data_IF_987445196665
#
_entry.id   IF_987445196665
#
_cell.length_a   1.000
_cell.length_b   1.000
_cell.length_c   1.000
_cell.angle_alpha   90.00
_cell.angle_beta   90.00
_cell.angle_gamma   90.00
#
_symmetry.space_group_name_H-M   'P 1'
#
loop_
_entity.id
_entity.type
_entity.pdbx_description
1 polymer ?
#
# COMPACT_ATOMS: atom_id res chain seq x y z
N UNK A 1 52.62 -16.70 -24.44
CA UNK A 1 51.37 -16.61 -23.14
C UNK A 1 50.44 -17.58 -23.53
N UNK A 2 51.03 -18.44 -23.91
CA UNK A 2 50.07 -20.03 -24.22
C UNK A 2 48.36 -20.21 -23.24
N UNK A 3 47.69 -19.83 -24.37
CA UNK A 3 45.75 -19.78 -23.65
C UNK A 3 45.68 -21.55 -23.04
N UNK A 4 45.39 -21.56 -22.27
CA UNK A 4 45.05 -22.83 -21.53
C UNK A 4 43.92 -23.13 -22.31
N UNK A 5 44.00 -24.42 -23.26
CA UNK A 5 42.54 -25.15 -23.35
C UNK A 5 42.17 -25.36 -22.76
N UNK A 6 40.82 -24.81 -22.70
CA UNK A 6 39.57 -25.42 -21.35
C UNK A 6 39.20 -27.11 -21.98
N UNK A 7 38.76 -27.86 -21.15
CA UNK A 7 37.91 -29.07 -21.73
C UNK A 7 37.30 -28.94 -22.07
N UNK A 8 36.21 -29.66 -23.14
CA UNK A 8 34.79 -29.99 -23.36
C UNK A 8 33.96 -29.69 -22.29
N UNK A 9 34.50 -30.10 -21.28
CA UNK A 9 33.41 -30.50 -20.06
C UNK A 9 32.88 -28.74 -19.66
N UNK A 10 34.56 -28.80 -19.52
CA UNK A 10 34.28 -27.38 -18.90
C UNK A 10 33.49 -25.62 -18.98
N UNK A 11 34.00 -25.71 -20.98
CA UNK A 11 33.18 -25.15 -21.72
C UNK A 11 31.55 -25.57 -21.81
N UNK A 12 30.91 -26.90 -21.59
CA UNK A 12 29.51 -27.27 -21.55
C UNK A 12 28.68 -26.86 -19.99
N UNK A 13 29.86 -26.82 -18.77
CA UNK A 13 29.25 -25.96 -17.29
C UNK A 13 29.20 -24.76 -17.88
N UNK A 14 30.48 -24.32 -18.38
CA UNK A 14 30.24 -22.77 -18.42
C UNK A 14 28.71 -22.15 -19.39
N UNK A 15 28.64 -23.08 -20.09
CA UNK A 15 27.47 -22.36 -20.91
C UNK A 15 26.31 -22.62 -20.62
N UNK A 16 25.65 -23.81 -19.75
CA UNK A 16 24.67 -24.21 -19.03
C UNK A 16 24.92 -23.03 -17.93
N UNK A 17 25.46 -22.93 -17.10
CA UNK A 17 25.40 -21.38 -15.99
C UNK A 17 24.97 -20.40 -16.47
N UNK A 18 25.97 -19.83 -17.95
CA UNK A 18 25.65 -18.61 -18.88
C UNK A 18 24.02 -18.88 -18.95
N UNK A 19 23.30 -19.99 -19.03
CA UNK A 19 22.49 -20.21 -19.65
C UNK A 19 21.21 -19.93 -18.12
N UNK A 20 21.63 -20.51 -18.11
CA UNK A 20 20.36 -20.41 -16.13
C UNK A 20 20.69 -19.41 -15.91
N UNK A 21 21.80 -18.14 -15.63
CA UNK A 21 21.86 -16.84 -15.61
C UNK A 21 21.03 -15.85 -16.05
N UNK A 22 21.18 -16.49 -17.63
CA UNK A 22 20.11 -15.84 -18.70
C UNK A 22 18.75 -15.66 -18.59
N UNK A 23 18.52 -16.91 -18.20
CA UNK A 23 17.22 -17.74 -17.86
C UNK A 23 16.27 -16.65 -16.70
N UNK A 24 16.90 -16.98 -15.63
CA UNK A 24 16.76 -15.98 -14.53
C UNK A 24 16.81 -14.57 -14.72
N UNK A 25 17.43 -13.56 -15.60
CA UNK A 25 17.46 -12.75 -15.91
C UNK A 25 15.92 -12.37 -16.40
N UNK A 26 15.58 -12.77 -17.66
CA UNK A 26 14.36 -13.52 -17.87
C UNK A 26 13.37 -13.10 -17.29
N UNK A 27 13.44 -14.13 -16.43
CA UNK A 27 12.38 -14.36 -15.33
C UNK A 27 12.13 -12.65 -14.14
N UNK A 28 13.43 -12.10 -14.31
CA UNK A 28 13.00 -11.04 -13.22
C UNK A 28 12.72 -9.88 -13.96
N UNK A 29 12.50 -10.16 -15.58
CA UNK A 29 12.74 -8.64 -16.26
C UNK A 29 10.58 -9.47 -16.59
N UNK A 30 10.33 -10.25 -16.25
CA UNK A 30 9.11 -10.77 -16.53
C UNK A 30 7.77 -10.17 -15.64
N UNK A 31 8.64 -10.35 -14.22
CA UNK A 31 7.62 -9.74 -13.12
C UNK A 31 8.15 -8.10 -13.25
N UNK A 32 7.66 -7.39 -14.28
CA UNK A 32 7.13 -5.81 -14.12
C UNK A 32 5.95 -5.62 -13.48
N UNK A 33 5.55 -5.76 -12.35
CA UNK A 33 4.42 -5.01 -12.27
C UNK A 33 4.12 -3.62 -12.38
N UNK A 34 3.20 -3.65 -13.17
CA UNK A 34 2.56 -2.62 -13.49
C UNK A 34 2.23 -1.60 -12.34
N UNK A 35 3.36 0.08 -12.37
CA UNK A 35 3.00 1.05 -11.10
C UNK A 35 2.05 1.84 -11.35
N UNK A 36 1.29 2.11 -10.21
CA UNK A 36 0.00 3.45 -10.71
C UNK A 36 0.62 4.34 -9.38
N UNK A 37 0.47 5.30 -9.75
CA UNK A 37 0.84 7.06 -8.79
C UNK A 37 -0.49 6.36 -8.02
N UNK A 38 -0.50 7.04 -6.68
CA UNK A 38 -1.39 7.15 -6.08
C UNK A 38 -0.61 8.30 -5.26
N UNK A 39 -2.17 9.01 -4.55
CA UNK A 39 -1.76 10.46 -3.53
C UNK A 39 -2.40 10.22 -2.13
N UNK A 40 -1.55 9.61 -1.29
CA UNK A 40 -1.82 9.62 0.20
C UNK A 40 -1.82 10.86 0.76
N UNK A 41 -2.68 11.05 1.56
CA UNK A 41 -3.24 12.06 2.37
C UNK A 41 -2.68 12.04 3.96
N UNK A 42 -1.87 13.12 4.19
CA UNK A 42 -1.31 12.74 5.79
C UNK A 42 -1.94 14.21 6.69
N UNK A 43 -2.21 14.60 8.05
CA UNK A 43 -1.92 15.43 8.52
C UNK A 43 -0.43 16.57 8.21
N UNK A 44 -0.51 17.84 9.04
CA UNK A 44 0.28 18.53 9.42
C UNK A 44 0.50 18.32 10.90
N UNK A 45 1.49 19.15 11.26
CA UNK A 45 1.97 19.35 13.24
C UNK A 45 0.67 19.67 13.84
N UNK A 46 -0.01 20.36 12.89
CA UNK A 46 -1.22 20.78 14.06
C UNK A 46 -2.71 19.94 13.66
N UNK A 47 -2.55 18.99 12.58
CA UNK A 47 -3.80 18.16 12.11
C UNK A 47 -4.96 19.10 11.42
N UNK A 48 -4.55 20.19 11.15
CA UNK A 48 -5.48 21.28 10.64
C UNK A 48 -6.02 20.78 8.93
N UNK A 49 -4.36 20.42 8.27
CA UNK A 49 -4.81 20.04 7.02
C UNK A 49 -4.28 18.57 6.51
N UNK A 50 -4.81 18.33 5.80
CA UNK A 50 -4.16 17.05 5.02
C UNK A 50 -3.59 17.52 3.51
N UNK A 51 -2.06 16.94 3.58
CA UNK A 51 -1.42 17.28 2.54
C UNK A 51 -1.36 15.66 1.73
N UNK A 52 -0.88 15.52 0.59
CA UNK A 52 -1.22 15.09 -0.61
C UNK A 52 0.46 14.55 -0.74
N UNK A 53 0.66 13.22 -0.41
CA UNK A 53 1.96 12.60 -0.83
C UNK A 53 1.87 11.59 -1.92
N UNK A 54 2.54 11.64 -2.96
CA UNK A 54 2.38 11.22 -4.28
C UNK A 54 3.23 9.79 -4.28
N UNK A 55 2.48 8.57 -4.32
CA UNK A 55 3.06 7.12 -4.39
C UNK A 55 3.07 6.12 -5.60
N UNK A 56 4.31 5.54 -5.73
CA UNK A 56 4.18 4.73 -6.43
C UNK A 56 3.99 3.38 -6.11
N UNK A 57 2.60 2.81 -6.17
CA UNK A 57 2.54 1.52 -5.61
C UNK A 57 2.24 0.17 -6.95
N UNK A 58 2.70 -1.13 -6.71
CA UNK A 58 2.17 -2.35 -7.63
C UNK A 58 0.89 -2.13 -7.83
N UNK A 59 0.50 -2.31 -8.50
CA UNK A 59 -1.09 -2.63 -9.63
C UNK A 59 -1.53 -3.88 -9.21
N UNK A 60 -2.35 -4.31 -8.37
CA UNK A 60 -3.42 -5.53 -8.64
C UNK A 60 -4.37 -5.89 -9.19
N UNK A 61 -4.08 -7.08 -9.54
CA UNK A 61 -5.51 -7.66 -10.36
C UNK A 61 -6.98 -7.33 -10.14
N UNK A 62 -7.53 -7.01 -8.98
CA UNK A 62 -8.62 -6.34 -8.73
C UNK A 62 -8.50 -4.93 -7.80
N UNK A 63 -9.28 -4.41 -8.00
CA UNK A 63 -9.97 -3.04 -7.48
C UNK A 63 -9.86 -3.27 -5.82
N UNK A 64 -10.17 -4.37 -5.01
CA UNK A 64 -10.47 -4.85 -3.70
C UNK A 64 -9.07 -4.66 -3.36
N UNK A 65 -7.97 -5.42 -3.96
CA UNK A 65 -6.27 -5.52 -3.91
C UNK A 65 -5.65 -4.29 -4.18
N UNK A 66 -6.52 -3.34 -4.87
CA UNK A 66 -5.41 -2.01 -5.22
C UNK A 66 -5.64 -1.11 -3.96
N UNK A 67 -7.36 -1.16 -3.38
CA UNK A 67 -7.77 -0.66 -2.24
C UNK A 67 -7.19 -1.13 -1.08
N UNK A 68 -6.94 -2.57 -0.53
CA UNK A 68 -6.37 -3.10 0.06
C UNK A 68 -4.71 -2.65 0.37
N UNK A 69 -3.78 -2.63 -0.80
CA UNK A 69 -2.63 -2.56 -0.65
C UNK A 69 -2.60 -0.76 -0.29
N UNK A 70 -3.34 0.36 -0.93
CA UNK A 70 -3.21 1.79 -0.64
C UNK A 70 -3.80 2.05 0.95
N UNK A 71 -4.64 1.49 1.60
CA UNK A 71 -5.27 1.72 3.22
C UNK A 71 -4.16 1.12 3.77
N UNK A 72 -3.32 0.01 3.31
CA UNK A 72 -1.90 -0.55 4.04
C UNK A 72 -0.69 0.28 4.11
N UNK A 73 -0.81 1.09 2.60
CA UNK A 73 0.50 1.76 2.74
C UNK A 73 -0.21 3.21 3.66
N UNK A 74 -1.38 3.41 3.61
CA UNK A 74 -1.98 4.84 4.63
C UNK A 74 -1.25 4.46 6.01
N UNK A 75 -1.87 3.36 6.80
CA UNK A 75 -1.62 3.12 7.67
C UNK A 75 0.02 2.72 7.84
N UNK A 76 1.01 2.53 7.10
CA UNK A 76 2.35 2.65 7.22
C UNK A 76 3.09 3.98 7.54
N UNK A 77 2.03 4.93 7.26
CA UNK A 77 2.45 6.08 8.03
C UNK A 77 3.06 7.32 6.45
N UNK A 78 3.43 8.31 6.81
CA UNK A 78 3.88 9.10 6.05
C UNK A 78 5.52 8.79 5.73
N UNK A 79 5.95 9.04 4.37
CA UNK A 79 7.58 9.15 4.43
C UNK A 79 8.55 10.63 4.06
N UNK A 80 7.07 11.86 4.00
CA UNK A 80 7.83 13.30 4.36
C UNK A 80 7.86 13.50 5.80
N UNK A 81 8.94 14.15 5.60
CA UNK A 81 9.31 14.70 6.93
C UNK A 81 8.45 15.55 7.72
N UNK A 82 7.86 16.21 7.57
CA UNK A 82 7.08 17.54 7.73
C UNK A 82 5.41 16.69 7.94
N UNK A 83 5.45 15.44 7.29
CA UNK A 83 4.06 15.19 7.25
C UNK A 83 4.06 13.71 8.96
N UNK A 84 2.43 13.84 9.46
CA UNK A 84 2.27 13.23 10.49
C UNK A 84 1.13 11.92 10.04
N UNK A 85 0.82 10.74 10.86
CA UNK A 85 0.45 9.72 10.96
C UNK A 85 -0.98 10.29 10.34
N UNK A 86 -1.75 9.31 9.65
CA UNK A 86 -3.24 9.85 9.39
C UNK A 86 -3.80 8.97 10.79
N UNK A 87 -3.37 7.48 10.19
CA UNK A 87 -3.83 6.85 11.02
C UNK A 87 -2.79 6.27 12.21
N UNK A 88 -3.18 6.29 13.50
CA UNK A 88 -2.28 5.58 14.61
C UNK A 88 -1.52 4.34 14.18
N UNK A 89 -0.42 4.38 14.76
CA UNK A 89 0.30 2.83 14.72
C UNK A 89 -0.13 1.82 15.65
N UNK A 90 0.26 0.76 14.54
CA UNK A 90 -0.42 -0.84 15.45
C UNK A 90 -2.09 -1.05 14.91
N UNK A 91 -2.78 0.43 14.85
CA UNK A 91 -3.91 -0.64 13.53
C UNK A 91 -3.05 -1.44 12.62
N UNK A 92 -4.93 -2.30 12.78
CA UNK A 92 -4.73 -3.50 11.24
C UNK A 92 -5.93 -3.00 10.57
N UNK A 93 -6.26 -3.24 9.09
CA UNK A 93 -6.90 -3.41 8.35
C UNK A 93 -6.98 -5.01 8.18
N UNK A 94 -8.77 -5.57 8.73
CA UNK A 94 -9.32 -6.53 9.46
C UNK A 94 -9.96 -7.06 8.41
N UNK A 95 -10.78 -6.14 7.76
CA UNK A 95 -11.71 -6.41 6.79
C UNK A 95 -11.65 -5.59 5.45
N UNK A 96 -11.91 -5.97 4.51
CA UNK A 96 -12.21 -5.30 3.36
C UNK A 96 -13.27 -6.09 2.54
N UNK A 97 -14.23 -5.01 1.53
CA UNK A 97 -15.48 -5.96 0.88
C UNK A 97 -15.76 -4.76 -0.03
N UNK A 98 -15.84 -4.96 -1.41
CA UNK A 98 -16.63 -3.65 -2.35
C UNK A 98 -17.87 -4.48 -2.67
N UNK A 99 -18.69 -3.50 -2.77
CA UNK A 99 -19.77 -4.45 -2.99
C UNK A 99 -20.66 -3.05 -4.12
N UNK A 100 -20.46 -2.61 -5.52
CA UNK A 100 -20.83 -2.11 -6.36
C UNK A 100 -19.85 -1.16 -6.12
N UNK A 101 -20.68 0.24 -5.52
CA UNK A 101 -19.91 1.52 -5.51
C UNK A 101 -19.48 1.99 -3.69
N UNK A 102 -20.16 0.81 -3.27
CA UNK A 102 -19.10 0.66 -1.17
C UNK A 102 -18.62 0.31 -0.86
N UNK A 103 -17.22 1.06 -0.32
CA UNK A 103 -16.46 0.29 0.25
C UNK A 103 -16.84 -0.50 1.62
N UNK A 104 -16.44 -1.27 2.45
CA UNK A 104 -16.48 -1.49 3.80
C UNK A 104 -15.15 -1.71 3.80
N UNK A 105 -15.05 -1.26 5.08
CA UNK A 105 -13.53 -1.12 5.79
C UNK A 105 -13.92 -1.71 7.24
N UNK A 106 -12.97 -2.71 7.78
CA UNK A 106 -12.94 -3.21 9.45
C UNK A 106 -11.47 -2.42 9.56
N UNK A 107 -11.50 -2.46 10.73
CA UNK A 107 -10.06 -1.98 11.48
C UNK A 107 -10.10 -2.54 12.74
N UNK A 108 -9.20 -2.88 13.52
CA UNK A 108 -8.88 -3.48 15.02
C UNK A 108 -9.22 -2.20 15.75
N UNK A 109 -9.58 -2.38 16.84
CA UNK A 109 -10.03 -1.36 17.89
C UNK A 109 -8.83 -0.47 18.18
N UNK A 110 -7.45 -0.71 18.26
CA UNK A 110 -6.89 -0.14 18.26
C UNK A 110 -6.82 1.35 17.68
N UNK A 111 -7.63 1.35 16.62
CA UNK A 111 -7.82 2.40 15.97
C UNK A 111 -8.60 4.27 16.53
N UNK A 112 -9.64 3.18 17.64
CA UNK A 112 -10.50 4.48 19.01
C UNK A 112 -9.03 4.39 19.67
N UNK A 113 -8.52 3.26 20.81
CA UNK A 113 -7.57 3.38 21.29
C UNK A 113 -6.15 3.99 21.65
N UNK A 114 -5.81 4.23 20.34
CA UNK A 114 -4.94 5.14 19.83
C UNK A 114 -5.03 6.34 19.14
N UNK A 115 -6.24 6.72 18.81
CA UNK A 115 -6.08 8.11 18.48
C UNK A 115 -5.20 9.44 18.39
N UNK A 116 -5.50 9.08 20.10
CA UNK A 116 -4.98 10.85 20.51
C UNK A 116 -3.13 10.59 20.14
N UNK A 117 -2.63 9.14 19.49
CA UNK A 117 -1.48 9.08 19.20
C UNK A 117 -0.96 10.31 17.92
N UNK A 118 -1.84 10.35 17.09
CA UNK A 118 -2.15 11.24 16.08
C UNK A 118 -2.54 12.81 16.05
N UNK A 119 -2.30 13.39 15.45
CA UNK A 119 -2.73 15.12 15.84
C UNK A 119 -4.35 15.08 15.09
N UNK A 120 -4.86 13.95 14.78
CA UNK A 120 -6.26 14.61 14.69
C UNK A 120 -7.75 13.68 15.31
N UNK A 121 -8.45 14.33 15.44
CA UNK A 121 -9.65 13.69 15.93
C UNK A 121 -10.06 12.20 15.47
N UNK A 122 -10.41 11.26 16.30
CA UNK A 122 -10.92 10.28 15.34
C UNK A 122 -12.13 10.54 14.34
N UNK A 123 -13.24 11.45 14.46
CA UNK A 123 -13.96 11.61 13.31
C UNK A 123 -12.83 12.07 11.97
N UNK A 124 -12.00 12.80 12.21
CA UNK A 124 -11.33 13.35 11.14
C UNK A 124 -10.31 12.41 10.67
N UNK A 125 -10.25 11.62 11.62
CA UNK A 125 -8.95 10.48 10.39
C UNK A 125 -9.77 9.63 10.14
N UNK A 126 -11.29 9.34 10.44
CA UNK A 126 -12.12 8.86 9.67
C UNK A 126 -12.70 9.26 8.18
N UNK A 127 -12.82 10.71 8.06
CA UNK A 127 -13.25 11.66 7.07
C UNK A 127 -11.53 11.72 5.89
N UNK A 128 -10.86 11.62 7.10
CA UNK A 128 -9.33 11.85 6.02
C UNK A 128 -9.34 10.40 5.66
N UNK A 129 -9.55 9.44 5.90
CA UNK A 129 -9.53 7.92 5.27
C UNK A 129 -10.23 7.95 4.33
N UNK A 130 -11.76 8.33 4.29
CA UNK A 130 -12.46 8.33 3.52
C UNK A 130 -12.24 8.98 2.04
N UNK A 131 -11.88 10.49 2.06
CA UNK A 131 -11.65 11.46 1.05
C UNK A 131 -10.52 10.69 0.39
N UNK A 132 -9.38 10.06 1.10
CA UNK A 132 -8.25 9.35 0.55
C UNK A 132 -8.44 8.09 -0.30
N UNK A 133 -9.26 7.59 -0.34
CA UNK A 133 -9.78 6.59 -1.08
C UNK A 133 -10.35 6.46 -2.22
N UNK A 134 -11.54 7.96 -1.86
CA UNK A 134 -12.66 8.29 -3.22
C UNK A 134 -12.02 9.25 -4.02
N UNK A 135 -10.64 10.36 -3.73
CA UNK A 135 -9.74 10.60 -4.28
C UNK A 135 -9.43 9.61 -5.09
N UNK A 136 -8.72 8.55 -4.76
CA UNK A 136 -7.54 7.72 -5.85
C UNK A 136 -8.46 6.48 -6.27
N UNK A 137 -9.73 5.87 -5.75
CA UNK A 137 -10.39 5.07 -6.52
C UNK A 137 -12.01 5.91 -6.67
N UNK A 138 -12.26 6.63 -7.79
CA UNK A 138 -13.31 7.68 -8.66
C UNK A 138 -14.54 6.34 -8.44
N UNK A 139 -14.59 5.07 -8.79
CA UNK A 139 -15.58 4.01 -8.56
C UNK A 139 -16.33 3.93 -7.29
N UNK A 140 -15.49 4.43 -6.24
CA UNK A 140 -16.05 4.06 -5.07
C UNK A 140 -17.06 6.04 -4.49
N UNK A 141 -18.04 5.57 -4.13
CA UNK A 141 -18.73 6.59 -3.97
C UNK A 141 -19.12 6.56 -2.48
N UNK A 142 -19.07 5.48 -1.90
CA UNK A 142 -19.33 5.47 -0.26
C UNK A 142 -18.67 4.77 0.41
N UNK A 143 -17.98 5.06 1.25
CA UNK A 143 -17.11 4.37 2.29
C UNK A 143 -17.67 4.11 3.60
N UNK A 144 -17.83 2.89 4.39
CA UNK A 144 -18.86 2.28 5.73
C UNK A 144 -17.42 1.83 6.52
N UNK A 145 -16.86 2.46 7.46
CA UNK A 145 -16.01 2.27 8.56
C UNK A 145 -16.46 1.15 9.61
N UNK A 146 -15.91 0.31 10.04
CA UNK A 146 -16.24 -0.77 11.10
C UNK A 146 -14.84 -0.69 12.06
N UNK A 147 -15.77 -0.86 13.21
CA UNK A 147 -14.15 -1.28 14.16
C UNK A 147 -14.47 -1.91 15.11
N UNK A 148 -13.55 -3.19 15.60
CA UNK A 148 -14.03 -4.38 15.93
C UNK A 148 -14.93 -5.12 16.06
N UNK A 149 -15.61 -5.29 14.78
CA UNK A 149 -16.90 -5.80 14.00
C UNK A 149 -17.84 -4.77 14.16
N UNK A 150 -17.87 -3.88 15.00
CA UNK A 150 -18.68 -2.93 15.04
C UNK A 150 -18.65 -1.77 14.17
N UNK A 151 -19.91 -0.69 13.13
CA UNK A 151 -20.30 0.15 12.81
C UNK A 151 -19.09 1.52 13.48
N UNK A 152 -18.47 2.16 13.01
CA UNK A 152 -18.32 3.17 13.41
C UNK A 152 -19.43 4.41 13.57
N UNK A 153 -19.86 4.44 13.89
CA UNK A 153 -20.76 5.89 14.21
C UNK A 153 -20.05 7.23 14.39
N UNK A 154 -20.27 7.77 12.98
CA UNK A 154 -19.61 9.13 13.17
C UNK A 154 -20.70 10.05 13.85
N UNK A 155 -20.54 10.80 15.07
CA UNK A 155 -21.31 11.90 15.28
C UNK A 155 -20.89 13.11 15.45
#
# INVERSE_FOLDING_TARGET
MALKRFSRKFIILLSLFAAFFLLTLVFINFDAESRVERVLFFPDEDGQQLHGELRRLPERDDTAGNIELFVNELILGPVTIDLYRLIPQGVKLESLLVDEDTLYLGFSENLITSAETVPMSFNSIIEGLERAVVFNFPEIKEVKTAIGGEPAVIR
#
